data_IF_286441778393
#
_entry.id   IF_286441778393
#
_cell.length_a   1.000
_cell.length_b   1.000
_cell.length_c   1.000
_cell.angle_alpha   90.00
_cell.angle_beta   90.00
_cell.angle_gamma   90.00
#
_symmetry.space_group_name_H-M   'P 1'
#
loop_
_entity.id
_entity.type
_entity.pdbx_description
1 polymer ?
#
# COMPACT_ATOMS: atom_id res chain seq x y z
N UNK A 1 10.53 -16.92 -24.63
CA UNK A 1 11.78 -16.35 -24.24
C UNK A 1 12.01 -14.90 -25.11
N UNK A 2 12.00 -14.07 -24.33
CA UNK A 2 12.21 -12.87 -24.69
C UNK A 2 14.00 -12.83 -25.05
N UNK A 3 13.73 -12.12 -26.75
CA UNK A 3 15.44 -11.58 -26.89
C UNK A 3 15.89 -10.73 -26.52
N UNK A 4 17.59 -11.51 -26.02
CA UNK A 4 18.49 -10.29 -25.30
C UNK A 4 18.77 -8.74 -26.32
N UNK A 5 18.43 -7.47 -25.84
CA UNK A 5 18.39 -6.41 -26.62
C UNK A 5 19.92 -6.34 -26.95
N UNK A 6 20.29 -6.14 -28.70
CA UNK A 6 21.62 -5.89 -29.38
C UNK A 6 21.86 -4.52 -29.69
N UNK A 7 20.81 -3.83 -29.10
CA UNK A 7 21.10 -2.45 -29.58
C UNK A 7 21.13 -1.56 -27.87
N UNK A 8 22.34 -1.01 -27.70
CA UNK A 8 22.20 -0.35 -26.71
C UNK A 8 21.77 0.72 -26.00
N UNK A 9 20.85 1.32 -27.01
CA UNK A 9 19.64 2.15 -26.26
C UNK A 9 18.40 1.44 -26.27
N UNK A 10 18.42 0.36 -26.53
CA UNK A 10 16.79 -0.68 -26.04
C UNK A 10 17.04 -0.99 -24.43
N UNK A 11 15.78 -0.78 -23.78
CA UNK A 11 15.72 -1.75 -22.32
C UNK A 11 15.98 -2.74 -22.68
N UNK A 12 16.86 -3.05 -21.09
CA UNK A 12 17.35 -4.01 -21.08
C UNK A 12 18.92 -4.59 -21.91
N UNK A 13 19.31 -3.91 -22.27
CA UNK A 13 20.94 -3.40 -22.65
C UNK A 13 22.06 -3.32 -21.37
N UNK A 14 21.27 -2.34 -20.58
CA UNK A 14 22.29 -2.09 -19.62
C UNK A 14 22.05 -2.70 -18.35
N UNK A 15 22.25 -3.15 -17.39
CA UNK A 15 21.86 -3.38 -15.91
C UNK A 15 22.31 -2.93 -15.32
N UNK A 16 21.05 -2.36 -14.54
CA UNK A 16 20.66 -1.20 -13.68
C UNK A 16 21.44 -1.25 -12.51
N UNK A 17 21.79 -0.64 -11.44
CA UNK A 17 22.80 0.07 -10.60
C UNK A 17 22.56 -1.07 -9.14
N UNK A 18 23.92 -1.89 -8.87
CA UNK A 18 23.44 -2.95 -8.23
C UNK A 18 22.49 -2.30 -6.93
N UNK A 19 22.17 -3.17 -5.74
CA UNK A 19 21.68 -2.61 -4.40
C UNK A 19 22.66 -1.88 -4.07
N UNK A 20 22.21 -1.47 -2.47
CA UNK A 20 21.03 -0.49 -2.88
C UNK A 20 20.30 0.69 -3.61
N UNK A 21 21.41 1.07 -4.44
CA UNK A 21 21.56 2.30 -4.94
C UNK A 21 20.42 2.27 -6.13
N UNK A 22 20.12 1.22 -6.70
CA UNK A 22 19.16 1.06 -7.60
C UNK A 22 17.59 1.41 -7.06
N UNK A 23 17.51 1.50 -5.82
CA UNK A 23 15.98 1.72 -5.28
C UNK A 23 15.67 4.01 -5.66
N UNK A 24 17.03 4.46 -5.77
CA UNK A 24 17.02 5.90 -5.04
C UNK A 24 17.16 6.44 -6.56
N UNK A 25 17.51 5.69 -7.56
CA UNK A 25 17.87 6.02 -9.05
C UNK A 25 16.55 5.70 -10.15
N UNK A 26 16.09 7.03 -10.64
CA UNK A 26 15.57 6.52 -11.83
C UNK A 26 16.67 5.84 -13.18
N UNK A 27 15.33 4.68 -13.37
CA UNK A 27 16.02 3.68 -15.07
C UNK A 27 16.18 4.67 -15.75
N UNK A 28 17.44 4.01 -16.62
CA UNK A 28 18.39 5.04 -17.54
C UNK A 28 17.66 5.12 -18.50
N UNK A 29 16.26 4.16 -18.73
CA UNK A 29 15.32 4.05 -20.44
C UNK A 29 14.01 4.71 -19.52
N UNK A 30 14.06 5.44 -18.30
CA UNK A 30 12.53 6.21 -18.23
C UNK A 30 12.78 7.75 -19.04
N UNK A 31 12.10 7.98 -19.62
CA UNK A 31 11.64 8.77 -20.90
C UNK A 31 11.38 10.61 -20.01
N UNK A 32 11.66 11.38 -20.49
CA UNK A 32 11.07 12.71 -20.29
C UNK A 32 9.46 12.92 -20.35
N UNK A 33 9.16 11.65 -21.07
CA UNK A 33 7.47 11.79 -20.82
C UNK A 33 6.54 12.43 -19.84
N UNK A 34 5.59 12.63 -19.90
CA UNK A 34 4.87 12.97 -18.53
C UNK A 34 4.53 11.75 -17.86
N UNK A 35 4.96 11.79 -16.54
CA UNK A 35 4.84 10.60 -15.57
C UNK A 35 3.51 10.59 -14.77
N UNK A 36 3.27 10.11 -13.72
CA UNK A 36 1.95 9.69 -13.39
C UNK A 36 1.77 11.13 -12.95
N UNK A 37 2.42 11.87 -12.13
CA UNK A 37 1.72 12.95 -11.47
C UNK A 37 2.10 14.53 -12.45
N UNK A 38 2.29 14.06 -13.83
CA UNK A 38 1.95 15.12 -15.16
C UNK A 38 3.47 15.70 -14.84
N UNK A 39 4.74 15.38 -14.04
CA UNK A 39 6.23 15.75 -14.43
C UNK A 39 6.89 15.22 -15.43
N UNK A 40 7.98 15.69 -15.60
CA UNK A 40 9.27 14.57 -16.64
C UNK A 40 9.20 13.14 -15.53
N UNK A 41 8.84 12.07 -16.07
CA UNK A 41 8.81 10.63 -15.44
C UNK A 41 10.15 10.53 -14.44
N UNK A 42 10.87 10.70 -14.82
CA UNK A 42 12.51 10.35 -13.80
C UNK A 42 12.35 11.76 -12.70
N UNK A 43 11.66 13.34 -12.54
CA UNK A 43 11.65 13.87 -11.68
C UNK A 43 10.03 13.31 -10.68
N UNK A 44 9.17 12.83 -11.50
CA UNK A 44 8.21 12.18 -10.76
C UNK A 44 8.87 10.70 -10.10
N UNK A 45 9.46 10.02 -10.48
CA UNK A 45 10.37 8.95 -10.18
C UNK A 45 11.05 9.69 -8.42
N UNK A 46 11.87 10.54 -8.62
CA UNK A 46 12.51 11.69 -7.76
C UNK A 46 11.85 11.91 -6.70
N UNK A 47 10.56 12.47 -7.01
CA UNK A 47 9.83 13.31 -6.12
C UNK A 47 9.00 12.63 -4.81
N UNK A 48 8.36 11.45 -5.64
CA UNK A 48 7.50 10.02 -5.18
C UNK A 48 8.24 9.48 -4.63
N UNK A 49 9.95 9.18 -4.64
CA UNK A 49 10.42 8.86 -3.68
C UNK A 49 10.83 9.72 -2.38
N UNK A 50 11.02 10.88 -2.64
CA UNK A 50 11.48 11.85 -1.54
C UNK A 50 10.34 11.97 -0.55
N UNK A 51 9.20 12.00 -1.27
CA UNK A 51 7.58 12.72 -0.63
C UNK A 51 7.43 10.96 -0.02
N UNK A 52 7.60 10.30 0.30
CA UNK A 52 7.53 8.51 0.51
C UNK A 52 8.54 8.45 1.93
N UNK A 53 10.30 8.97 1.86
CA UNK A 53 11.24 8.82 2.45
C UNK A 53 10.57 10.02 3.96
N UNK A 54 10.21 11.48 3.64
CA UNK A 54 9.57 12.35 4.19
C UNK A 54 8.60 12.05 5.10
N UNK A 55 7.25 11.44 4.70
CA UNK A 55 6.45 10.38 5.33
C UNK A 55 6.50 9.84 6.28
N UNK A 56 7.67 8.83 5.81
CA UNK A 56 7.30 7.92 6.72
C UNK A 56 8.75 8.10 7.53
N UNK A 57 9.49 9.12 7.44
CA UNK A 57 10.63 9.05 8.67
C UNK A 57 9.82 10.18 9.73
N UNK A 58 8.97 11.11 9.07
CA UNK A 58 8.44 12.54 9.96
C UNK A 58 6.90 11.51 10.78
N UNK A 59 5.59 11.11 10.13
CA UNK A 59 4.94 10.73 10.67
C UNK A 59 4.38 9.56 10.52
N UNK A 60 5.37 8.26 10.21
CA UNK A 60 4.67 6.82 10.31
C UNK A 60 5.98 6.20 11.10
N UNK A 61 6.99 6.30 11.54
CA UNK A 61 7.50 5.62 11.98
C UNK A 61 7.33 6.20 13.90
N UNK A 62 7.28 7.29 14.43
CA UNK A 62 6.55 7.62 15.52
C UNK A 62 5.51 8.37 15.78
N UNK A 63 4.48 8.66 14.97
CA UNK A 63 3.60 9.55 14.92
C UNK A 63 2.18 8.49 15.28
N UNK A 64 2.14 7.33 14.52
CA UNK A 64 1.29 6.41 14.98
C UNK A 64 0.76 4.94 15.72
N UNK A 65 1.53 5.38 16.61
CA UNK A 65 1.23 4.46 17.39
C UNK A 65 1.78 2.91 17.28
N UNK A 66 2.15 2.96 15.65
CA UNK A 66 2.12 1.63 14.92
C UNK A 66 3.84 0.99 15.60
N UNK A 67 3.59 -0.26 16.23
CA UNK A 67 5.06 -0.95 16.78
C UNK A 67 5.62 -1.56 15.41
N UNK A 68 6.32 -0.99 14.93
CA UNK A 68 7.31 -1.25 13.69
C UNK A 68 8.17 -2.62 14.03
N UNK A 69 8.36 -2.57 15.18
CA UNK A 69 9.35 -3.89 15.35
C UNK A 69 8.53 -5.36 15.33
N UNK A 70 7.27 -5.37 15.31
CA UNK A 70 6.34 -6.38 15.03
C UNK A 70 5.55 -6.66 13.66
N UNK A 71 5.73 -5.35 12.73
CA UNK A 71 5.67 -5.14 11.04
C UNK A 71 6.76 -6.23 10.38
N UNK A 72 6.24 -7.36 9.58
CA UNK A 72 7.12 -7.64 8.94
C UNK A 72 6.43 -7.64 7.58
N UNK A 73 5.14 -8.23 7.12
CA UNK A 73 4.57 -8.14 5.71
C UNK A 73 3.76 -7.18 5.58
N UNK A 74 4.15 -6.03 4.39
CA UNK A 74 3.65 -5.24 4.25
C UNK A 74 3.39 -5.27 3.22
N UNK A 75 1.90 -4.48 2.60
CA UNK A 75 1.10 -4.60 1.18
C UNK A 75 1.15 -3.34 0.87
N UNK A 76 1.61 -2.65 -0.10
CA UNK A 76 1.65 -1.06 -1.03
C UNK A 76 0.26 -1.38 -1.89
N UNK A 77 -1.11 -1.14 -1.36
CA UNK A 77 -1.82 -1.43 -2.32
C UNK A 77 -2.20 -0.65 -3.48
N UNK A 78 -1.51 0.55 -3.69
CA UNK A 78 -1.66 1.13 -5.17
C UNK A 78 -0.04 1.78 -4.78
N UNK A 79 1.32 1.05 -4.86
CA UNK A 79 2.57 1.19 -5.49
C UNK A 79 3.22 2.21 -5.66
N UNK A 80 2.63 2.97 -7.23
CA UNK A 80 2.91 3.87 -8.63
C UNK A 80 4.21 3.40 -8.69
N UNK A 81 5.13 4.43 -8.25
CA UNK A 81 6.71 3.89 -8.27
C UNK A 81 7.68 3.16 -7.62
N UNK A 82 6.85 2.58 -6.68
CA UNK A 82 7.06 1.89 -5.77
C UNK A 82 7.96 2.43 -4.17
N UNK A 83 7.49 3.79 -4.16
CA UNK A 83 8.19 5.11 -3.36
C UNK A 83 8.05 4.57 -1.84
N UNK A 84 7.05 4.17 -1.55
CA UNK A 84 6.84 3.93 -0.15
C UNK A 84 7.62 2.63 0.37
N UNK A 85 8.03 2.22 -0.34
CA UNK A 85 8.39 0.23 -0.33
C UNK A 85 9.79 0.48 0.12
N UNK A 86 10.61 1.52 -1.63
CA UNK A 86 11.90 1.94 -1.23
C UNK A 86 12.59 2.71 0.01
N UNK A 87 11.04 3.58 0.63
CA UNK A 87 11.61 4.44 1.91
C UNK A 87 11.51 3.65 3.35
N UNK A 88 11.02 2.03 2.89
CA UNK A 88 11.30 1.30 4.10
C UNK A 88 12.35 -0.01 4.29
N UNK A 89 13.12 0.48 3.29
CA UNK A 89 14.31 0.13 2.72
C UNK A 89 15.14 -0.81 4.34
N UNK A 90 15.15 0.25 5.32
CA UNK A 90 16.15 0.23 6.43
C UNK A 90 15.14 -0.62 7.60
N UNK A 91 13.72 -1.21 7.39
CA UNK A 91 13.11 -1.94 8.01
C UNK A 91 13.12 -3.05 7.54
N UNK A 92 13.50 -3.93 8.42
CA UNK A 92 13.47 -5.54 8.11
C UNK A 92 11.66 -5.94 7.77
N UNK A 93 11.61 -4.87 6.67
CA UNK A 93 10.33 -5.59 6.31
C UNK A 93 9.65 -5.64 4.90
N UNK A 94 9.12 -6.75 4.42
CA UNK A 94 8.83 -7.37 2.98
C UNK A 94 8.33 -6.44 2.26
N UNK A 95 7.98 -5.51 1.42
CA UNK A 95 6.61 -5.09 1.26
C UNK A 95 6.09 -5.48 -0.55
N UNK A 96 4.95 -6.01 -0.45
CA UNK A 96 4.12 -6.18 -1.54
C UNK A 96 3.79 -5.28 -2.80
N UNK A 97 4.13 -4.90 -3.96
CA UNK A 97 3.83 -3.53 -4.54
C UNK A 97 2.40 -3.86 -5.22
N UNK A 98 1.27 -3.45 -5.07
CA UNK A 98 0.11 -3.43 -6.18
C UNK A 98 0.24 -2.48 -6.84
N UNK A 99 0.16 -2.74 -8.36
CA UNK A 99 -0.31 -1.99 -9.22
C UNK A 99 -1.85 -2.01 -10.05
N UNK A 100 -3.07 -1.04 -9.56
CA UNK A 100 -4.18 -1.57 -10.09
C UNK A 100 -4.16 -1.59 -11.60
N UNK A 101 -4.83 -2.13 -12.36
CA UNK A 101 -4.61 -2.10 -13.85
C UNK A 101 -5.25 -0.71 -14.47
N UNK A 102 -6.28 -0.21 -13.53
CA UNK A 102 -6.85 0.79 -14.10
C UNK A 102 -5.60 2.26 -13.90
N UNK A 103 -4.45 2.25 -13.09
CA UNK A 103 -3.64 2.63 -13.03
C UNK A 103 -2.42 2.69 -13.90
N UNK A 104 -1.64 3.70 -14.32
CA UNK A 104 0.05 3.85 -15.32
C UNK A 104 0.46 2.63 -15.17
N UNK A 105 0.87 1.87 -16.19
CA UNK A 105 2.35 1.15 -16.26
C UNK A 105 3.13 1.41 -15.38
N UNK A 106 3.44 1.14 -14.20
CA UNK A 106 4.51 1.26 -13.31
C UNK A 106 5.47 0.01 -12.80
N UNK A 107 5.10 -0.86 -12.81
CA UNK A 107 5.39 -2.21 -12.41
C UNK A 107 6.68 -2.36 -13.05
N UNK A 108 6.73 -2.22 -14.12
CA UNK A 108 8.50 -2.72 -14.94
C UNK A 108 9.41 -1.58 -14.33
N UNK A 109 9.12 -0.14 -13.43
CA UNK A 109 10.09 0.43 -12.93
C UNK A 109 10.17 0.09 -11.53
N UNK A 110 9.19 -0.92 -10.69
CA UNK A 110 9.08 -1.33 -9.52
C UNK A 110 10.23 -2.20 -9.55
N UNK A 111 9.96 -2.91 -10.20
CA UNK A 111 11.44 -4.67 -10.96
C UNK A 111 12.57 -3.67 -11.24
N UNK A 112 13.24 -2.62 -11.79
CA UNK A 112 14.31 -1.83 -11.90
C UNK A 112 14.38 -1.62 -10.71
N UNK A 113 13.86 -1.12 -9.90
CA UNK A 113 14.31 -1.16 -8.37
C UNK A 113 14.43 -2.26 -7.55
N UNK A 114 14.50 -3.43 -7.89
CA UNK A 114 14.51 -4.52 -6.99
C UNK A 114 13.40 -4.98 -6.14
N UNK A 115 12.36 -4.25 -6.27
CA UNK A 115 11.21 -4.07 -5.48
C UNK A 115 10.19 -5.65 -6.64
N UNK A 116 9.42 -5.93 -5.87
CA UNK A 116 8.53 -6.92 -6.61
C UNK A 116 7.30 -6.46 -6.28
N UNK A 117 6.38 -7.02 -7.22
CA UNK A 117 4.44 -6.80 -7.21
C UNK A 117 3.93 -7.19 -7.88
N UNK A 118 2.82 -6.83 -8.17
CA UNK A 118 2.05 -6.95 -9.06
C UNK A 118 1.09 -6.84 -9.64
N UNK A 119 0.39 -6.84 -10.62
CA UNK A 119 -1.18 -5.76 -11.62
C UNK A 119 -2.17 -6.77 -10.41
N UNK A 120 -3.00 -5.86 -10.71
CA UNK A 120 -4.44 -6.33 -9.53
C UNK A 120 -5.53 -5.48 -9.74
N UNK A 121 -6.90 -5.92 -9.73
CA UNK A 121 -8.13 -5.44 -10.33
C UNK A 121 -8.64 -5.28 -8.72
N UNK A 122 -8.79 -4.03 -8.01
CA UNK A 122 -9.57 -4.20 -7.09
C UNK A 122 -10.91 -4.53 -6.83
N UNK A 123 -11.46 -4.81 -7.98
CA UNK A 123 -12.59 -5.57 -8.24
C UNK A 123 -13.26 -6.98 -8.48
N UNK A 124 -11.39 -7.15 -8.23
CA UNK A 124 -11.60 -8.70 -7.82
C UNK A 124 -11.06 -9.05 -6.43
N UNK A 125 -11.07 -10.30 -6.54
CA UNK A 125 -10.36 -10.51 -4.99
C UNK A 125 -9.20 -11.01 -5.47
N UNK A 126 -8.42 -10.76 -4.25
CA UNK A 126 -6.57 -10.76 -4.25
C UNK A 126 -6.29 -12.41 -3.92
N UNK A 127 -5.54 -12.87 -4.69
CA UNK A 127 -4.84 -14.32 -4.39
C UNK A 127 -4.07 -14.32 -3.07
N UNK A 128 -4.63 -14.38 -2.04
CA UNK A 128 -3.65 -14.45 -0.75
C UNK A 128 -2.87 -15.53 -0.33
N UNK A 129 -2.81 -16.74 -1.28
CA UNK A 129 -2.48 -18.15 -0.83
C UNK A 129 -1.02 -17.89 -0.45
N UNK A 130 0.05 -18.22 0.31
CA UNK A 130 -0.86 -18.61 1.81
C UNK A 130 -0.36 -17.52 3.04
N UNK A 131 -0.27 -16.34 2.36
CA UNK A 131 0.05 -15.04 3.41
C UNK A 131 -0.90 -14.06 3.36
N UNK A 132 -0.90 -13.94 4.79
CA UNK A 132 -1.66 -12.99 5.36
C UNK A 132 -0.56 -11.33 5.30
N UNK A 133 -1.09 -10.37 5.88
CA UNK A 133 -0.16 -9.07 5.85
C UNK A 133 -0.70 -8.40 7.37
N UNK A 134 0.69 -7.69 8.01
CA UNK A 134 0.71 -6.88 9.20
C UNK A 134 0.13 -5.45 9.14
N UNK A 135 0.57 -4.73 7.97
CA UNK A 135 0.27 -3.77 7.54
C UNK A 135 -0.36 -3.32 5.89
N UNK A 136 -1.24 -2.92 5.91
CA UNK A 136 -1.50 -2.39 4.53
C UNK A 136 -1.36 -1.15 4.23
N UNK A 137 -1.28 -0.34 3.38
CA UNK A 137 -1.28 0.96 2.59
C UNK A 137 -1.28 1.29 1.72
N UNK A 138 -2.69 1.88 1.72
CA UNK A 138 -3.59 2.15 0.06
C UNK A 138 -3.47 4.32 0.43
N UNK A 139 -2.54 4.68 -0.54
CA UNK A 139 -2.68 6.11 -1.03
C UNK A 139 -3.81 6.78 -2.23
N UNK A 140 -4.42 7.11 -2.02
CA UNK A 140 -6.19 7.56 -3.07
C UNK A 140 -6.35 6.54 -4.20
N UNK A 141 -6.81 5.26 -3.09
CA UNK A 141 -6.80 3.91 -3.83
C UNK A 141 -8.36 4.01 -3.65
N UNK A 142 -9.02 4.48 -2.80
CA UNK A 142 -10.45 3.81 -2.07
C UNK A 142 -11.16 5.44 -3.00
N UNK A 143 -11.07 6.41 -3.22
CA UNK A 143 -11.59 7.17 -4.09
C UNK A 143 -11.85 7.01 -5.56
N UNK A 144 -10.72 6.03 -6.01
CA UNK A 144 -10.83 5.36 -7.48
C UNK A 144 -11.99 4.52 -7.60
N UNK A 145 -12.50 3.31 -6.38
CA UNK A 145 -13.15 2.31 -6.55
C UNK A 145 -14.71 2.88 -5.74
N UNK A 146 -15.11 4.17 -5.47
CA UNK A 146 -16.26 4.50 -4.89
C UNK A 146 -17.45 3.58 -4.89
N UNK A 147 -17.91 2.72 -6.38
CA UNK A 147 -18.71 2.07 -6.21
C UNK A 147 -18.17 0.75 -6.08
N UNK A 148 -17.53 0.10 -5.15
CA UNK A 148 -16.95 -1.49 -4.59
C UNK A 148 -16.46 -0.88 -3.31
N UNK A 149 -16.33 0.15 -2.79
CA UNK A 149 -15.60 0.60 -1.39
C UNK A 149 -15.98 -0.51 -0.48
N UNK A 150 -17.24 -1.15 -0.26
CA UNK A 150 -17.45 -1.91 0.54
C UNK A 150 -16.91 -3.30 0.66
N UNK A 151 -16.80 -4.13 -0.89
CA UNK A 151 -16.26 -5.10 -0.90
C UNK A 151 -15.25 -5.17 -0.89
N UNK A 152 -14.07 -3.46 -1.40
CA UNK A 152 -12.70 -3.98 -0.73
C UNK A 152 -12.13 -3.56 0.71
N UNK A 153 -12.80 -2.73 1.40
CA UNK A 153 -12.97 -2.62 2.92
C UNK A 153 -13.24 -4.24 3.16
N UNK A 154 -13.76 -4.96 2.71
CA UNK A 154 -14.35 -6.55 3.16
C UNK A 154 -13.13 -6.66 2.84
N UNK A 155 -12.38 -6.97 1.56
CA UNK A 155 -11.30 -7.60 1.15
C UNK A 155 -10.06 -7.56 2.17
N UNK A 156 -10.01 -6.28 2.16
CA UNK A 156 -8.83 -5.60 3.21
C UNK A 156 -9.23 -5.91 4.58
N UNK A 157 -10.27 -6.42 5.08
CA UNK A 157 -10.77 -7.10 6.59
C UNK A 157 -9.80 -8.68 6.57
N UNK A 158 -10.63 -8.95 4.55
CA UNK A 158 -10.17 -10.49 4.63
C UNK A 158 -8.37 -10.68 4.61
N UNK A 159 -7.82 -10.00 3.90
CA UNK A 159 -6.10 -10.17 3.81
C UNK A 159 -5.56 -9.49 5.02
N UNK A 160 -5.48 -8.81 6.12
CA UNK A 160 -4.97 -8.21 7.32
C UNK A 160 -5.48 -9.02 8.34
N UNK A 161 -4.00 -9.81 8.60
CA UNK A 161 -4.22 -10.36 9.94
C UNK A 161 -4.89 -9.88 11.04
N UNK A 162 -5.42 -10.34 12.37
CA UNK A 162 -5.56 -9.85 13.70
C UNK A 162 -4.98 -9.17 14.03
N UNK A 163 -4.85 -8.08 14.22
CA UNK A 163 -3.36 -7.27 15.47
C UNK A 163 -3.09 -5.98 14.35
N UNK A 164 -3.49 -6.55 13.04
CA UNK A 164 -2.93 -5.64 11.94
C UNK A 164 -3.03 -4.19 11.81
N UNK A 165 -2.65 -2.96 10.88
CA UNK A 165 -2.58 -2.06 10.83
C UNK A 165 -3.03 -1.54 9.22
N UNK A 166 -4.07 -0.91 9.00
CA UNK A 166 -4.38 -0.10 8.00
C UNK A 166 -4.11 1.05 7.76
N UNK A 167 -3.32 1.95 6.93
CA UNK A 167 -2.97 3.01 7.00
C UNK A 167 -3.46 3.38 5.70
N UNK A 168 -4.50 4.56 5.88
CA UNK A 168 -4.85 5.18 4.71
C UNK A 168 -4.97 6.45 4.25
N UNK A 169 -4.68 7.14 3.13
CA UNK A 169 -4.65 8.11 2.61
C UNK A 169 -5.76 8.36 1.59
N UNK A 170 -6.70 9.28 1.61
CA UNK A 170 -7.23 9.95 0.33
C UNK A 170 -8.27 11.08 1.34
N UNK A 171 -8.98 11.10 0.11
CA UNK A 171 -10.01 12.30 -0.11
C UNK A 171 -10.97 12.37 1.16
N UNK A 172 -11.23 13.74 1.94
CA UNK A 172 -11.89 13.40 3.18
C UNK A 172 -13.21 12.82 3.54
N UNK A 173 -14.10 12.97 2.52
CA UNK A 173 -15.21 12.17 1.91
C UNK A 173 -15.26 10.55 2.07
N UNK A 174 -14.09 10.06 1.63
CA UNK A 174 -13.49 8.74 1.29
C UNK A 174 -12.92 8.10 2.84
N UNK A 175 -12.46 8.99 2.99
CA UNK A 175 -12.21 8.81 5.03
C UNK A 175 -13.28 8.78 5.69
N UNK A 176 -13.97 9.39 5.69
CA UNK A 176 -15.49 9.39 6.72
C UNK A 176 -16.50 7.86 6.34
N UNK A 177 -16.25 7.21 4.96
CA UNK A 177 -16.87 6.44 4.67
C UNK A 177 -16.21 5.06 4.91
N UNK A 178 -15.14 4.93 5.04
CA UNK A 178 -13.90 4.03 5.74
C UNK A 178 -13.74 3.75 6.85
N UNK A 179 -13.65 4.88 7.59
CA UNK A 179 -14.47 5.39 9.15
C UNK A 179 -15.32 4.48 9.62
N UNK A 180 -16.85 4.80 9.06
CA UNK A 180 -17.89 4.10 9.16
C UNK A 180 -17.82 2.11 9.10
N UNK A 181 -17.33 2.10 7.67
CA UNK A 181 -17.14 0.85 7.69
C UNK A 181 -16.56 0.08 8.68
N UNK A 182 -14.96 0.51 8.57
CA UNK A 182 -14.40 0.18 9.78
C UNK A 182 -14.89 -0.01 11.48
N UNK A 183 -15.50 0.90 11.58
CA UNK A 183 -16.07 1.13 12.78
C UNK A 183 -16.86 0.11 13.13
N UNK A 184 -17.97 -0.56 12.12
CA UNK A 184 -19.00 -1.27 12.03
C UNK A 184 -18.28 -2.91 11.95
N UNK A 185 -16.76 -3.16 11.28
CA UNK A 185 -16.27 -4.24 11.84
C UNK A 185 -15.59 -4.49 12.94
N UNK A 186 -16.11 -3.69 14.42
CA UNK A 186 -14.94 -2.97 15.69
C UNK A 186 -13.47 -2.79 15.45
N UNK A 187 -13.15 -2.34 14.34
CA UNK A 187 -11.34 -2.05 14.04
C UNK A 187 -11.49 -0.90 14.96
N UNK A 188 -10.56 -0.39 15.78
CA UNK A 188 -9.95 0.84 16.67
C UNK A 188 -9.39 1.97 15.53
N UNK A 189 -10.34 2.80 15.58
CA UNK A 189 -9.29 3.86 14.94
C UNK A 189 -8.24 4.94 15.81
N UNK A 190 -7.21 4.50 15.49
CA UNK A 190 -6.08 5.36 16.36
C UNK A 190 -5.83 6.58 15.81
N UNK A 191 -5.94 7.29 14.92
CA UNK A 191 -5.55 8.41 14.37
C UNK A 191 -6.55 8.82 12.98
N UNK A 192 -7.24 9.76 13.16
CA UNK A 192 -7.67 10.63 11.84
C UNK A 192 -6.97 12.21 11.55
N UNK A 193 -6.73 12.50 10.69
CA UNK A 193 -6.20 13.45 10.29
C UNK A 193 -7.12 14.03 9.01
N UNK A 194 -7.51 15.09 9.07
CA UNK A 194 -8.33 15.58 7.83
C UNK A 194 -8.06 17.13 7.49
N UNK A 195 -7.55 17.82 6.53
CA UNK A 195 -7.33 18.96 6.17
C UNK A 195 -8.34 19.05 4.91
N UNK A 196 -8.48 20.35 4.67
CA UNK A 196 -9.08 20.86 3.58
C UNK A 196 -10.11 19.99 2.92
N UNK A 197 -8.82 19.25 2.09
CA UNK A 197 -9.36 18.62 0.80
C UNK A 197 -8.54 16.81 1.13
N UNK A 198 -7.76 16.56 1.68
CA UNK A 198 -7.33 15.23 2.35
C UNK A 198 -7.34 14.48 3.42
N UNK A 199 -7.39 13.39 3.55
CA UNK A 199 -7.76 12.61 4.78
C UNK A 199 -6.60 11.71 5.28
N UNK A 200 -5.83 11.31 6.15
CA UNK A 200 -5.36 10.71 6.64
C UNK A 200 -5.93 9.45 7.71
N UNK A 201 -6.24 8.44 7.85
CA UNK A 201 -6.92 7.18 8.53
C UNK A 201 -5.73 5.94 8.60
N UNK A 202 -5.77 5.60 10.22
CA UNK A 202 -4.92 4.96 10.78
C UNK A 202 -5.77 4.06 11.45
N UNK A 203 -5.94 2.91 11.20
CA UNK A 203 -7.01 1.50 12.14
C UNK A 203 -6.42 0.60 12.23
N UNK A 204 -6.70 0.47 13.56
CA UNK A 204 -6.28 -1.28 13.58
C UNK A 204 -7.12 -2.11 13.56
N UNK A 205 -6.87 -3.25 13.47
CA UNK A 205 -7.90 -4.47 13.61
C UNK A 205 -7.86 -5.23 14.78
N UNK A 206 -8.93 -5.46 15.47
CA UNK A 206 -8.73 -5.95 16.68
C UNK A 206 -8.80 -7.29 16.62
N UNK A 207 -8.89 -8.31 17.18
CA UNK A 207 -9.69 -9.24 17.13
C UNK A 207 -10.71 -9.68 18.24
N UNK A 208 -12.07 -9.57 17.24
CA UNK A 208 -13.46 -9.75 17.44
C UNK A 208 -13.68 -10.88 17.32
N UNK A 209 -14.36 -11.42 18.40
CA UNK A 209 -15.13 -12.60 18.70
C UNK A 209 -16.40 -12.34 19.69
N UNK A 210 -17.34 -12.58 18.91
CA UNK A 210 -18.85 -12.85 19.79
C UNK A 210 -18.51 -13.21 21.22
N UNK A 211 -18.55 -12.78 22.42
CA UNK A 211 -18.52 -13.01 23.82
C UNK A 211 -19.80 -13.62 24.02
N UNK A 212 -20.36 -15.01 24.12
CA UNK A 212 -21.17 -15.88 24.46
C UNK A 212 -21.48 -14.84 25.98
N UNK A 213 -22.67 -14.40 26.51
CA UNK A 213 -22.85 -14.92 27.70
C UNK A 213 -24.58 -14.79 27.44
N UNK A 214 -25.01 -15.44 26.96
CA UNK A 214 -26.75 -15.98 27.59
C UNK A 214 -26.74 -17.51 28.17
N UNK A 215 -26.54 -17.03 29.38
CA UNK A 215 -27.28 -17.99 30.25
C UNK A 215 -28.74 -18.28 29.74
N UNK A 216 -28.52 -19.51 29.24
CA UNK A 216 -30.07 -20.22 28.78
C UNK A 216 -30.06 -20.66 30.36
N UNK A 217 -31.52 -19.65 30.43
CA UNK A 217 -32.15 -20.26 31.91
C UNK A 217 -32.91 -21.83 32.32
N UNK A 218 -33.08 -21.80 30.69
CA UNK A 218 -33.78 -23.76 30.92
C UNK A 218 -32.70 -24.46 31.24
N UNK A 219 -31.35 -24.57 30.77
CA UNK A 219 -30.31 -25.44 31.41
C UNK A 219 -30.22 -25.63 32.82
N UNK A 220 -30.94 -24.75 33.79
CA UNK A 220 -30.30 -24.28 35.13
C UNK A 220 -32.36 -25.62 35.90
N UNK A 221 -32.57 -25.69 35.06
CA UNK A 221 -33.97 -26.47 35.56
C UNK A 221 -33.97 -28.02 35.62
#
# INVERSE_FOLDING_TARGET
>A
MHKVPVDKSKRGSRWPLQWPLRLEKPPYWLNSEAGVYGKAAPEDFTADYQHWKNVVSKSYLNGMGINWSFVRNVMDMRAVYGGFAAALKDLKVWVMNVVPIESPDTLPIIYERGLFGLYHDWCESFNTYPRTYDLLHADHLFSTIKKSLKAVVAEVDRILRPDGNLILRDDAETIVEVEDLVKSLHWDVRMIYTNDNQGMLCVHKTYWRPKETETILSAMM
#
